data_IF_601529410235
#
_entry.id   IF_601529410235
#
_cell.length_a   1.000
_cell.length_b   1.000
_cell.length_c   1.000
_cell.angle_alpha   90.00
_cell.angle_beta   90.00
_cell.angle_gamma   90.00
#
_symmetry.space_group_name_H-M   'P 1'
#
loop_
_entity.id
_entity.type
_entity.pdbx_description
1 polymer ?
#
# COMPACT_ATOMS: atom_id res chain seq x y z
N UNK A 1 -44.03 -21.69 8.01
CA UNK A 1 -43.48 -20.27 9.14
C UNK A 1 -42.44 -20.01 8.91
N UNK A 2 -41.79 -18.64 8.30
CA UNK A 2 -41.14 -17.87 7.99
C UNK A 2 -40.47 -17.33 9.05
N UNK A 3 -39.09 -18.06 9.51
CA UNK A 3 -38.20 -17.03 10.66
C UNK A 3 -38.30 -15.79 10.01
N UNK A 4 -38.68 -14.84 11.03
CA UNK A 4 -38.80 -13.30 10.91
C UNK A 4 -37.60 -12.87 10.79
N UNK A 5 -37.27 -12.01 9.60
CA UNK A 5 -36.18 -11.38 9.24
C UNK A 5 -35.87 -9.96 10.63
N UNK A 6 -34.51 -10.42 11.29
CA UNK A 6 -34.47 -9.28 12.26
C UNK A 6 -35.02 -7.66 11.42
N UNK A 7 -35.70 -6.83 13.07
CA UNK A 7 -36.05 -5.54 12.00
C UNK A 7 -34.92 -4.75 12.40
N UNK A 8 -35.21 -3.71 11.25
CA UNK A 8 -33.75 -2.61 10.82
C UNK A 8 -33.48 -2.40 11.81
N UNK A 9 -34.16 -1.87 12.92
CA UNK A 9 -33.51 -1.65 14.41
C UNK A 9 -32.91 -2.78 14.89
N UNK A 10 -32.98 -3.98 15.40
CA UNK A 10 -31.90 -5.05 15.57
C UNK A 10 -30.66 -5.28 14.66
N UNK A 11 -30.71 -5.20 13.08
CA UNK A 11 -29.42 -4.30 12.37
C UNK A 11 -28.81 -3.42 12.43
N UNK A 12 -29.42 -2.28 12.85
CA UNK A 12 -28.53 -1.25 13.25
C UNK A 12 -27.59 -1.18 14.61
N UNK A 13 -28.79 -1.80 15.69
CA UNK A 13 -27.99 -2.29 17.04
C UNK A 13 -26.86 -2.97 16.80
N UNK A 14 -26.59 -4.41 16.20
CA UNK A 14 -25.72 -5.38 15.68
C UNK A 14 -24.49 -4.53 15.27
N UNK A 15 -24.77 -3.65 14.30
CA UNK A 15 -23.98 -2.66 13.39
C UNK A 15 -23.43 -1.78 14.82
N UNK A 16 -24.19 -1.41 15.24
CA UNK A 16 -23.44 0.03 16.04
C UNK A 16 -22.40 -0.89 17.59
N UNK A 17 -22.85 -1.95 17.69
CA UNK A 17 -21.86 -2.40 18.83
C UNK A 17 -20.36 -3.14 18.25
N UNK A 18 -20.80 -3.97 17.35
CA UNK A 18 -19.81 -4.00 15.81
C UNK A 18 -18.69 -2.77 16.17
N UNK A 19 -19.22 -1.99 15.87
CA UNK A 19 -18.68 -0.42 15.34
C UNK A 19 -17.86 -0.40 16.62
N UNK A 20 -18.44 -0.15 17.87
CA UNK A 20 -18.16 0.24 19.02
C UNK A 20 -16.52 -0.94 19.67
N UNK A 21 -16.51 -2.03 18.77
CA UNK A 21 -15.37 -3.26 19.38
C UNK A 21 -14.65 -2.88 18.36
N UNK A 22 -14.71 -2.32 16.89
CA UNK A 22 -13.51 -2.18 15.82
C UNK A 22 -12.34 -1.27 16.26
N UNK A 23 -12.81 -0.23 17.42
CA UNK A 23 -11.68 0.97 17.29
C UNK A 23 -12.10 1.93 16.70
N UNK A 24 -11.00 3.30 16.50
CA UNK A 24 -11.11 4.37 15.59
C UNK A 24 -10.55 3.77 14.01
N UNK A 25 -9.74 2.79 14.13
CA UNK A 25 -8.96 2.47 12.87
C UNK A 25 -9.40 1.84 11.88
N UNK A 26 -10.75 0.78 12.59
CA UNK A 26 -11.29 -0.05 11.35
C UNK A 26 -10.81 -1.50 11.55
N UNK A 27 -11.43 -2.24 10.98
CA UNK A 27 -10.94 -4.16 11.26
C UNK A 27 -11.47 -4.82 9.86
N UNK A 28 -10.42 -4.95 9.15
CA UNK A 28 -10.82 -5.98 7.63
C UNK A 28 -11.38 -7.53 7.88
N UNK A 29 -12.03 -7.89 7.57
CA UNK A 29 -12.93 -8.75 7.41
C UNK A 29 -12.88 -9.61 6.41
N UNK A 30 -13.09 -10.98 6.59
CA UNK A 30 -13.57 -11.76 5.28
C UNK A 30 -14.98 -12.35 5.28
N UNK A 31 -15.77 -11.71 4.17
CA UNK A 31 -17.43 -11.72 3.98
C UNK A 31 -17.50 -13.41 4.16
N UNK A 32 -17.86 -13.93 5.22
CA UNK A 32 -18.68 -15.55 5.16
C UNK A 32 -19.41 -15.62 4.07
N UNK A 33 -20.11 -15.45 3.33
CA UNK A 33 -20.78 -15.42 2.60
C UNK A 33 -21.04 -15.49 0.77
N UNK A 34 -19.45 -15.03 1.08
CA UNK A 34 -18.30 -14.80 0.07
C UNK A 34 -17.46 -16.14 -0.10
N UNK A 35 -17.23 -16.60 0.75
CA UNK A 35 -16.61 -18.10 1.71
C UNK A 35 -17.52 -19.21 1.14
N UNK A 36 -18.56 -19.16 1.37
CA UNK A 36 -19.69 -20.40 1.34
C UNK A 36 -19.68 -20.07 -0.35
N UNK A 37 -19.74 -19.33 -1.05
CA UNK A 37 -20.12 -19.20 -2.33
C UNK A 37 -18.94 -19.41 -3.32
N UNK A 38 -17.85 -19.51 -3.03
CA UNK A 38 -16.82 -20.09 -3.39
C UNK A 38 -16.35 -21.38 -3.00
N UNK A 39 -16.73 -22.33 -1.87
CA UNK A 39 -16.91 -22.85 -1.74
C UNK A 39 -17.18 -24.07 -2.43
N UNK A 40 -18.64 -23.71 -2.87
CA UNK A 40 -19.41 -24.64 -3.93
C UNK A 40 -18.92 -24.48 -5.38
N UNK A 41 -18.16 -23.80 -6.01
CA UNK A 41 -17.03 -23.81 -7.20
C UNK A 41 -16.11 -24.86 -7.53
N UNK A 42 -16.45 -25.72 -8.68
CA UNK A 42 -15.80 -26.83 -8.52
C UNK A 42 -14.12 -27.05 -9.09
N UNK A 43 -13.79 -25.61 -8.72
CA UNK A 43 -12.32 -25.32 -9.12
C UNK A 43 -11.75 -25.59 -7.81
N UNK A 44 -10.59 -26.67 -7.44
CA UNK A 44 -10.19 -27.51 -6.67
C UNK A 44 -8.98 -26.82 -5.73
N UNK A 45 -8.78 -25.42 -6.08
CA UNK A 45 -8.07 -24.39 -6.18
C UNK A 45 -8.59 -23.05 -4.48
N UNK A 46 -9.71 -23.14 -5.32
CA UNK A 46 -10.83 -22.23 -4.81
C UNK A 46 -11.18 -23.02 -3.32
N UNK A 47 -11.52 -23.86 -3.61
CA UNK A 47 -12.11 -25.14 -2.14
C UNK A 47 -10.57 -25.38 -0.85
N UNK A 48 -9.94 -25.34 -1.35
CA UNK A 48 -8.53 -25.38 -0.43
C UNK A 48 -8.96 -24.09 0.24
N UNK A 49 -8.96 -23.06 -0.17
CA UNK A 49 -8.87 -21.67 0.49
C UNK A 49 -10.14 -21.38 1.40
N UNK A 50 -10.91 -21.71 0.32
CA UNK A 50 -12.58 -21.76 1.31
C UNK A 50 -12.68 -22.86 2.44
N UNK A 51 -11.72 -24.08 2.76
CA UNK A 51 -11.62 -24.67 3.83
C UNK A 51 -10.46 -24.23 4.56
N UNK A 52 -9.74 -23.39 4.29
CA UNK A 52 -8.58 -22.48 5.13
C UNK A 52 -9.48 -21.54 6.17
N UNK A 53 -10.11 -20.81 5.43
CA UNK A 53 -10.91 -19.36 5.71
C UNK A 53 -12.24 -19.79 6.73
N UNK A 54 -13.08 -21.18 6.61
CA UNK A 54 -13.48 -21.96 7.39
C UNK A 54 -12.79 -22.30 8.41
N UNK A 55 -11.79 -22.99 8.52
CA UNK A 55 -11.19 -23.35 9.63
C UNK A 55 -10.85 -22.05 10.71
N UNK A 56 -10.23 -21.09 9.88
CA UNK A 56 -9.97 -19.34 10.56
C UNK A 56 -11.06 -19.28 11.41
N UNK A 57 -12.40 -19.21 10.53
CA UNK A 57 -13.68 -18.82 11.41
C UNK A 57 -14.14 -19.22 12.12
N UNK A 58 -14.06 -20.76 12.25
CA UNK A 58 -14.58 -22.07 13.59
C UNK A 58 -13.51 -21.21 14.58
N UNK A 59 -11.83 -21.07 14.37
CA UNK A 59 -10.84 -20.88 15.39
C UNK A 59 -11.34 -19.51 16.17
N UNK A 60 -11.77 -18.77 15.25
CA UNK A 60 -12.47 -17.19 15.68
C UNK A 60 -13.34 -17.45 16.96
N UNK A 61 -14.29 -17.82 16.60
CA UNK A 61 -15.32 -17.97 16.93
C UNK A 61 -14.68 -19.21 18.52
N UNK A 62 -14.18 -20.43 18.40
CA UNK A 62 -14.04 -20.59 20.02
C UNK A 62 -13.59 -19.65 20.96
N UNK A 63 -12.78 -19.01 20.23
CA UNK A 63 -11.97 -17.91 20.59
C UNK A 63 -12.94 -16.67 21.58
N UNK A 64 -14.43 -16.81 21.91
CA UNK A 64 -15.27 -15.45 21.84
C UNK A 64 -15.65 -14.77 21.33
N UNK A 65 -15.58 -15.00 20.03
CA UNK A 65 -15.94 -13.37 19.04
C UNK A 65 -17.50 -13.62 18.78
N UNK A 66 -17.90 -14.40 19.73
CA UNK A 66 -19.49 -15.01 19.45
C UNK A 66 -20.84 -13.87 19.24
N UNK A 67 -20.28 -12.21 19.41
CA UNK A 67 -21.00 -11.43 19.10
C UNK A 67 -20.66 -10.20 18.02
N UNK A 68 -19.57 -10.45 17.40
CA UNK A 68 -19.61 -9.55 16.50
C UNK A 68 -19.74 -10.47 15.14
N UNK A 69 -21.13 -10.34 14.74
CA UNK A 69 -21.61 -10.16 13.07
C UNK A 69 -21.57 -11.89 12.45
N UNK A 70 -22.66 -13.32 12.52
CA UNK A 70 -22.57 -14.13 12.20
C UNK A 70 -22.15 -14.23 10.88
N UNK A 71 -21.17 -13.26 9.94
CA UNK A 71 -20.77 -13.64 8.59
C UNK A 71 -19.33 -12.52 8.23
N UNK A 72 -18.60 -12.21 9.45
CA UNK A 72 -17.55 -11.67 9.47
C UNK A 72 -16.44 -12.53 10.11
N UNK A 73 -15.34 -12.80 9.26
CA UNK A 73 -14.14 -13.05 9.76
C UNK A 73 -13.04 -12.68 10.26
N UNK A 74 -12.55 -12.44 11.02
CA UNK A 74 -11.43 -11.68 12.00
C UNK A 74 -9.99 -12.21 10.86
N UNK A 75 -9.36 -10.88 10.32
CA UNK A 75 -8.02 -11.22 9.83
C UNK A 75 -7.33 -11.19 11.23
N UNK A 76 -6.43 -12.54 11.55
CA UNK A 76 -5.77 -12.73 12.28
C UNK A 76 -4.68 -12.30 12.37
N UNK A 77 -4.20 -12.07 13.75
CA UNK A 77 -3.43 -11.02 14.69
C UNK A 77 -2.26 -10.71 14.03
N UNK A 78 -1.69 -9.32 14.27
CA UNK A 78 -0.96 -8.18 13.51
C UNK A 78 -0.25 -8.86 12.71
N UNK A 79 0.40 -9.88 12.70
CA UNK A 79 1.68 -10.58 11.92
C UNK A 79 0.77 -11.76 11.43
N UNK A 80 0.29 -11.75 11.25
CA UNK A 80 -0.47 -12.86 10.50
C UNK A 80 -0.85 -12.40 8.70
N UNK A 81 -0.13 -13.22 7.78
CA UNK A 81 -0.20 -13.01 6.30
C UNK A 81 -1.47 -12.77 6.08
N UNK A 82 -1.91 -12.10 5.22
CA UNK A 82 -3.41 -11.99 4.19
C UNK A 82 -3.04 -12.89 3.01
N UNK A 83 -3.48 -13.89 2.83
CA UNK A 83 -3.08 -14.51 1.23
C UNK A 83 -4.01 -13.67 0.27
N UNK A 84 -3.55 -13.16 -0.66
CA UNK A 84 -3.34 -12.15 -1.69
C UNK A 84 -5.03 -12.97 -2.43
N UNK A 85 -5.36 -14.39 -2.71
CA UNK A 85 -6.28 -15.06 -3.28
C UNK A 85 -7.82 -14.46 -2.44
N UNK A 86 -7.52 -13.95 -1.33
CA UNK A 86 -8.66 -13.55 0.09
C UNK A 86 -9.12 -11.92 -0.98
N UNK A 87 -8.35 -11.30 -1.63
CA UNK A 87 -9.01 -10.41 -2.22
C UNK A 87 -10.13 -9.68 -1.84
N UNK A 88 -10.90 -10.47 -3.13
CA UNK A 88 -12.47 -10.45 -3.56
C UNK A 88 -13.79 -10.68 -2.40
N UNK A 89 -12.85 -11.09 -1.80
CA UNK A 89 -13.59 -11.56 -0.14
C UNK A 89 -13.51 -10.59 1.12
N UNK A 90 -12.59 -9.67 0.98
CA UNK A 90 -12.03 -8.48 1.99
C UNK A 90 -13.29 -7.48 1.99
N UNK A 91 -13.52 -7.03 3.52
CA UNK A 91 -14.03 -5.98 3.25
C UNK A 91 -13.12 -4.84 4.56
N UNK A 92 -13.37 -3.64 4.50
CA UNK A 92 -13.15 -2.79 5.82
C UNK A 92 -14.17 -2.39 6.78
N UNK A 93 -14.27 -2.47 7.70
CA UNK A 93 -15.25 -2.02 8.45
C UNK A 93 -14.84 -0.65 9.20
N UNK A 94 -15.08 0.36 8.97
CA UNK A 94 -15.07 1.55 9.78
C UNK A 94 -15.88 2.21 10.59
N UNK A 95 -15.62 3.34 11.57
CA UNK A 95 -17.22 4.03 11.87
C UNK A 95 -17.76 4.68 10.44
N UNK A 96 -17.21 4.89 9.48
CA UNK A 96 -18.09 5.71 8.52
C UNK A 96 -18.51 4.66 7.32
N UNK A 97 -18.07 3.34 7.56
CA UNK A 97 -19.02 2.33 6.98
C UNK A 97 -18.33 1.02 6.83
N UNK A 98 -18.79 0.24 6.03
CA UNK A 98 -18.21 -1.16 5.03
C UNK A 98 -17.82 -0.92 3.46
N UNK A 99 -16.64 -0.80 3.60
CA UNK A 99 -15.42 -1.06 2.07
C UNK A 99 -15.39 -2.36 1.58
N UNK A 100 -16.02 -2.96 0.49
CA UNK A 100 -15.44 -3.92 0.03
C UNK A 100 -14.54 -3.96 -1.25
N UNK A 101 -13.91 -5.05 -1.21
CA UNK A 101 -13.25 -4.86 -2.79
C UNK A 101 -14.22 -5.30 -3.87
N UNK A 102 -13.78 -4.42 -4.87
CA UNK A 102 -14.82 -4.16 -6.23
C UNK A 102 -13.52 -4.86 -7.43
N UNK A 103 -13.20 -6.15 -7.84
CA UNK A 103 -11.75 -6.12 -8.89
C UNK A 103 -12.47 -5.54 -9.84
N UNK A 104 -13.52 -5.39 -10.39
CA UNK A 104 -14.32 -4.76 -11.95
C UNK A 104 -13.99 -3.56 -11.68
N UNK A 105 -14.04 -2.38 -10.70
CA UNK A 105 -13.74 -1.08 -10.48
C UNK A 105 -12.73 -0.64 -10.29
N UNK A 106 -11.77 -1.89 -9.66
CA UNK A 106 -10.29 -1.26 -9.45
C UNK A 106 -9.52 -1.81 -10.83
N UNK A 107 -10.10 -2.59 -11.64
CA UNK A 107 -9.67 -3.05 -13.19
C UNK A 107 -9.71 -1.67 -14.09
N UNK A 108 -11.61 -1.26 -14.41
CA UNK A 108 -11.38 -0.05 -14.95
C UNK A 108 -10.87 0.90 -14.19
N UNK A 109 -10.02 1.47 -13.09
CA UNK A 109 -9.43 2.36 -12.43
C UNK A 109 -7.66 2.28 -13.16
N UNK A 110 -7.63 1.13 -13.30
CA UNK A 110 -6.23 0.57 -13.73
C UNK A 110 -5.76 0.72 -15.26
N UNK A 111 -7.25 0.73 -15.70
CA UNK A 111 -7.36 0.18 -17.05
C UNK A 111 -6.39 -1.21 -17.50
N UNK A 112 -6.89 -1.76 -16.86
CA UNK A 112 -6.41 -3.08 -16.77
C UNK A 112 -7.52 -4.36 -16.56
N UNK A 113 -7.04 -5.70 -17.28
CA UNK A 113 -8.20 -6.64 -17.02
C UNK A 113 -8.59 -7.28 -15.74
N UNK A 114 -9.63 -7.21 -15.50
CA UNK A 114 -10.13 -7.49 -13.82
C UNK A 114 -8.76 -9.09 -13.67
N UNK A 115 -8.94 -9.99 -13.98
CA UNK A 115 -7.96 -11.22 -13.76
C UNK A 115 -6.19 -10.81 -13.98
N UNK A 116 -5.76 -9.26 -14.53
CA UNK A 116 -4.94 -9.23 -15.11
C UNK A 116 -4.51 -8.45 -13.49
N UNK A 117 -5.38 -7.68 -12.84
CA UNK A 117 -5.49 -7.01 -12.07
C UNK A 117 -5.23 -7.63 -10.48
N UNK A 118 -6.35 -9.10 -10.68
CA UNK A 118 -6.32 -9.55 -9.45
C UNK A 118 -4.61 -10.65 -9.49
N UNK A 119 -4.39 -11.10 -10.43
CA UNK A 119 -2.99 -11.54 -10.05
C UNK A 119 -2.18 -11.34 -9.91
N UNK A 120 -2.19 -9.63 -10.15
CA UNK A 120 -1.20 -8.76 -9.61
C UNK A 120 -1.45 -8.45 -8.58
N UNK A 121 -2.17 -8.27 -7.45
CA UNK A 121 -2.44 -7.91 -5.99
C UNK A 121 -1.92 -9.03 -5.62
N UNK A 122 -2.69 -10.23 -6.37
CA UNK A 122 -2.47 -11.17 -5.47
C UNK A 122 -1.26 -11.92 -5.19
N UNK A 123 0.41 -11.35 -6.14
CA UNK A 123 1.38 -12.06 -6.09
C UNK A 123 2.29 -10.91 -4.95
N UNK A 124 1.53 -10.05 -4.46
CA UNK A 124 1.92 -8.57 -3.70
C UNK A 124 2.39 -9.63 -2.39
N UNK A 125 3.51 -9.30 -1.45
CA UNK A 125 3.65 -9.97 -0.39
C UNK A 125 2.84 -10.14 0.55
N UNK A 126 2.22 -10.97 0.98
CA UNK A 126 1.53 -11.59 2.03
C UNK A 126 1.05 -10.50 3.45
N UNK A 127 2.19 -10.32 3.76
CA UNK A 127 2.81 -9.45 5.14
C UNK A 127 2.31 -7.97 4.63
N UNK A 128 2.75 -7.65 3.46
CA UNK A 128 2.57 -5.85 2.93
C UNK A 128 1.27 -5.61 2.50
N UNK A 129 0.46 -6.84 1.88
CA UNK A 129 -1.14 -6.82 2.37
C UNK A 129 -1.31 -6.79 3.34
N UNK A 130 -1.74 -7.66 4.51
CA UNK A 130 -1.53 -7.40 5.44
C UNK A 130 -1.60 -6.04 6.21
N UNK A 131 -0.06 -5.34 6.49
CA UNK A 131 0.27 -4.22 6.57
C UNK A 131 -1.10 -3.20 6.06
N UNK A 132 -1.23 -3.11 4.69
CA UNK A 132 -1.98 -1.84 4.03
C UNK A 132 -3.35 -2.02 4.63
N UNK A 133 -3.66 -3.77 4.84
CA UNK A 133 -5.37 -3.60 5.23
C UNK A 133 -5.57 -3.03 6.58
N UNK A 134 -4.40 -3.43 7.71
CA UNK A 134 -4.85 -2.84 9.26
C UNK A 134 -3.88 -1.37 9.32
N UNK A 135 -3.76 -0.78 8.16
CA UNK A 135 -3.22 0.77 8.46
C UNK A 135 -3.92 1.38 8.07
N UNK A 136 -4.15 2.48 9.74
CA UNK A 136 -5.06 3.92 9.54
C UNK A 136 -4.59 4.69 8.17
N UNK A 137 -3.52 5.16 8.24
CA UNK A 137 -2.83 5.99 7.09
C UNK A 137 -1.62 4.78 6.44
N UNK A 138 -1.89 4.95 4.82
CA UNK A 138 -0.47 4.35 4.46
C UNK A 138 0.76 5.35 3.51
N UNK A 139 1.79 4.88 3.96
CA UNK A 139 2.62 5.56 2.83
C UNK A 139 2.97 3.90 1.75
N UNK A 140 2.85 4.39 0.63
CA UNK A 140 2.99 3.41 -0.22
C UNK A 140 4.37 3.25 -0.82
N UNK A 141 5.41 2.39 -1.16
CA UNK A 141 6.50 2.31 -1.10
C UNK A 141 7.27 1.81 -2.27
N UNK A 142 7.73 2.29 -3.16
CA UNK A 142 7.93 1.31 -4.50
C UNK A 142 9.16 0.02 -3.74
N UNK A 143 10.28 0.06 -2.92
CA UNK A 143 11.40 -1.39 -2.46
C UNK A 143 11.30 -1.35 -0.60
N UNK A 144 12.18 -2.04 -0.73
CA UNK A 144 12.25 -2.14 1.20
C UNK A 144 13.35 -1.79 1.50
N UNK A 145 14.17 -1.19 0.26
CA UNK A 145 15.24 0.15 0.34
C UNK A 145 14.24 1.28 0.97
N UNK A 146 13.60 1.83 0.31
CA UNK A 146 12.32 2.74 0.28
C UNK A 146 12.16 2.95 1.66
N UNK A 147 11.33 1.52 2.18
CA UNK A 147 11.29 1.59 3.35
C UNK A 147 11.74 1.41 4.29
N UNK A 148 13.22 1.14 4.79
CA UNK A 148 14.12 0.88 5.35
C UNK A 148 14.24 2.29 5.96
N UNK A 149 14.29 3.18 4.89
CA UNK A 149 14.75 4.66 5.20
C UNK A 149 13.30 5.61 5.99
N UNK A 150 12.31 5.18 5.23
CA UNK A 150 11.04 5.81 5.19
C UNK A 150 10.39 5.34 6.48
N UNK A 151 10.60 4.45 7.32
CA UNK A 151 10.38 4.24 8.34
C UNK A 151 10.63 4.96 9.30
N UNK A 152 12.31 5.06 9.54
CA UNK A 152 13.43 5.34 10.33
C UNK A 152 12.75 7.32 10.65
N UNK A 153 12.65 7.36 9.19
CA UNK A 153 12.64 9.40 8.94
C UNK A 153 11.00 9.68 9.70
N UNK A 154 10.15 8.82 9.24
CA UNK A 154 8.59 8.85 10.10
C UNK A 154 8.63 8.74 11.36
N UNK A 155 9.38 7.80 12.13
CA UNK A 155 9.39 7.74 13.59
C UNK A 155 10.13 8.74 14.54
N UNK A 156 11.40 9.24 13.52
CA UNK A 156 12.05 9.98 13.64
C UNK A 156 11.39 11.78 14.18
N UNK A 157 10.49 11.50 13.24
CA UNK A 157 10.02 12.68 12.57
C UNK A 157 8.77 13.15 13.56
N UNK A 158 8.05 11.76 14.20
CA UNK A 158 7.46 11.56 15.21
C UNK A 158 5.32 11.50 13.96
N UNK A 159 5.50 10.80 13.53
CA UNK A 159 4.09 10.37 12.34
C UNK A 159 4.08 8.74 12.71
N UNK A 160 3.07 8.66 13.83
CA UNK A 160 2.93 7.68 14.74
C UNK A 160 1.86 6.82 13.85
N UNK A 161 1.10 7.40 13.33
CA UNK A 161 0.02 6.54 12.61
C UNK A 161 0.38 6.20 11.22
N UNK A 162 1.36 6.43 10.69
CA UNK A 162 1.05 6.13 8.94
C UNK A 162 2.40 5.15 9.14
N UNK A 163 1.97 3.84 8.34
CA UNK A 163 2.56 2.65 8.23
C UNK A 163 3.37 2.90 6.99
N UNK A 164 4.41 2.12 7.02
CA UNK A 164 5.45 2.49 5.13
C UNK A 164 4.59 1.32 4.97
N UNK A 165 4.33 0.66 3.83
CA UNK A 165 4.38 -0.67 2.87
C UNK A 165 4.72 -0.56 1.76
N UNK A 166 5.93 -1.59 1.58
CA UNK A 166 6.96 -1.79 0.29
C UNK A 166 5.90 -2.36 -0.87
N UNK A 167 5.70 -2.11 -1.89
CA UNK A 167 4.75 -2.24 -2.71
C UNK A 167 5.37 -3.61 -3.82
N UNK A 168 6.86 -3.20 -4.36
CA UNK A 168 7.52 -4.34 -4.89
C UNK A 168 7.94 -3.93 -5.99
N UNK A 169 6.89 -3.45 -6.76
CA UNK A 169 7.22 -2.35 -8.40
C UNK A 169 6.37 -1.17 -8.43
N UNK A 170 6.06 -0.48 -9.64
CA UNK A 170 5.50 0.64 -9.75
C UNK A 170 3.76 0.48 -10.16
N UNK A 171 4.15 -1.34 -10.70
CA UNK A 171 3.10 -1.68 -11.23
C UNK A 171 2.27 -2.24 -10.20
N UNK A 172 2.43 -2.74 -8.84
CA UNK A 172 1.96 -3.00 -7.66
C UNK A 172 1.84 -1.59 -6.96
N UNK A 173 2.58 -0.83 -7.13
CA UNK A 173 2.10 0.63 -6.20
C UNK A 173 0.75 1.43 -6.83
N UNK A 174 0.88 0.96 -7.86
CA UNK A 174 -0.61 1.47 -8.65
C UNK A 174 -1.59 0.84 -8.39
N UNK A 175 -2.14 -0.50 -8.16
CA UNK A 175 -2.69 -1.74 -8.03
C UNK A 175 -2.83 -1.19 -6.38
N UNK A 176 -2.27 -1.26 -5.23
CA UNK A 176 -1.97 -1.15 -3.90
C UNK A 176 -2.70 0.35 -3.61
N UNK A 177 -2.63 1.29 -4.42
CA UNK A 177 -3.02 2.73 -3.93
C UNK A 177 -4.61 2.69 -4.27
N UNK A 178 -5.19 2.06 -5.65
CA UNK A 178 -6.13 1.87 -6.01
C UNK A 178 -7.15 1.19 -4.79
N UNK A 179 -6.37 0.19 -4.78
CA UNK A 179 -7.69 -0.98 -3.71
C UNK A 179 -7.22 -0.47 -1.97
N UNK A 180 -6.35 0.76 -1.65
CA UNK A 180 -6.14 1.12 -0.11
C UNK A 180 -7.31 2.24 -0.45
N UNK A 181 -7.43 2.92 -1.39
CA UNK A 181 -8.61 3.88 -1.49
C UNK A 181 -9.68 3.04 -1.52
N UNK A 182 -9.97 2.10 -2.55
CA UNK A 182 -11.84 1.73 -2.53
C UNK A 182 -11.94 1.10 -1.19
N UNK A 183 -10.68 0.59 -0.01
CA UNK A 183 -11.03 0.19 1.35
C UNK A 183 -11.21 1.59 2.08
N UNK A 184 -11.23 2.80 1.49
CA UNK A 184 -10.89 4.08 2.57
C UNK A 184 -10.11 4.33 3.85
N UNK A 185 -8.47 3.37 2.92
CA UNK A 185 -7.13 3.81 3.72
C UNK A 185 -6.76 5.18 3.22
N UNK A 186 -6.43 5.96 3.72
CA UNK A 186 -5.53 7.55 3.62
C UNK A 186 -4.81 7.06 2.52
N UNK A 187 -3.83 6.95 1.47
CA UNK A 187 -2.68 6.65 1.09
C UNK A 187 -2.08 7.68 0.12
N UNK A 188 -0.54 7.84 0.59
CA UNK A 188 0.41 8.45 -0.19
C UNK A 188 1.07 7.80 -0.48
N UNK A 189 1.54 7.87 -1.86
CA UNK A 189 2.83 7.48 -2.15
C UNK A 189 4.15 7.61 -2.83
N UNK A 190 5.00 7.20 -2.71
CA UNK A 190 6.55 7.87 -3.14
C UNK A 190 6.86 6.65 -3.76
N UNK A 191 7.67 6.70 -4.89
CA UNK A 191 8.58 6.06 -5.80
C UNK A 191 9.45 6.92 -6.59
N UNK A 192 10.22 6.12 -7.15
CA UNK A 192 11.42 6.53 -8.04
C UNK A 192 11.23 7.06 -9.31
N UNK A 193 11.65 8.46 -9.51
CA UNK A 193 11.15 9.11 -10.74
C UNK A 193 12.12 8.17 -12.11
N UNK A 194 12.53 7.64 -11.90
CA UNK A 194 13.42 6.60 -12.92
C UNK A 194 14.11 7.49 -13.57
N UNK A 195 14.20 9.13 -13.23
CA UNK A 195 14.78 10.18 -14.22
C UNK A 195 16.31 9.96 -14.54
N UNK A 196 17.07 11.28 -15.28
CA UNK A 196 18.50 11.07 -15.78
C UNK A 196 18.88 10.62 -16.68
N UNK A 197 20.35 10.77 -16.66
CA UNK A 197 21.46 10.72 -18.21
C UNK A 197 20.89 9.10 -19.04
N UNK A 198 20.90 8.86 -19.82
CA UNK A 198 20.15 7.69 -20.35
C UNK A 198 22.35 6.89 -20.38
N UNK A 199 22.19 5.91 -19.54
CA UNK A 199 23.71 5.08 -19.98
C UNK A 199 24.43 5.24 -21.33
N UNK A 200 25.45 5.45 -21.61
CA UNK A 200 25.91 5.95 -22.72
C UNK A 200 25.97 4.42 -23.46
N UNK A 201 25.00 4.35 -24.48
CA UNK A 201 24.88 3.90 -25.93
C UNK A 201 25.02 2.20 -25.78
N UNK A 202 24.37 1.61 -25.12
CA UNK A 202 23.69 0.19 -25.36
C UNK A 202 22.32 0.25 -25.28
N UNK A 203 21.92 -0.63 -26.71
CA UNK A 203 20.19 -0.76 -27.24
C UNK A 203 19.38 -1.32 -26.19
N UNK A 204 20.23 -1.62 -24.89
CA UNK A 204 19.86 -2.58 -23.40
C UNK A 204 19.33 -1.63 -22.39
N UNK A 205 20.12 -0.47 -22.86
CA UNK A 205 19.94 0.84 -21.92
C UNK A 205 19.08 1.42 -22.20
N UNK A 206 18.71 2.05 -23.18
CA UNK A 206 17.74 2.48 -23.70
C UNK A 206 16.28 1.69 -23.99
N UNK A 207 15.86 0.34 -24.07
CA UNK A 207 15.59 -0.23 -24.01
C UNK A 207 14.62 0.06 -22.32
N UNK A 208 15.67 0.19 -21.64
CA UNK A 208 15.68 -0.57 -20.08
C UNK A 208 14.69 1.11 -19.29
N UNK A 209 15.12 1.84 -19.96
CA UNK A 209 14.62 3.11 -19.58
C UNK A 209 13.76 3.93 -20.55
N UNK A 210 13.45 2.70 -21.93
CA UNK A 210 11.92 3.39 -21.49
C UNK A 210 10.85 2.53 -21.11
N UNK A 211 11.44 1.17 -20.70
CA UNK A 211 10.61 0.77 -20.05
C UNK A 211 9.76 1.16 -18.81
N UNK A 212 10.86 2.08 -17.91
CA UNK A 212 10.54 2.48 -16.57
C UNK A 212 9.76 3.79 -16.59
N UNK A 213 9.77 4.48 -18.23
CA UNK A 213 9.14 6.12 -18.54
C UNK A 213 7.72 5.21 -18.52
N UNK A 214 7.62 4.29 -19.55
CA UNK A 214 6.11 3.68 -19.17
C UNK A 214 5.70 3.26 -18.04
N UNK A 215 6.37 2.79 -17.13
CA UNK A 215 5.85 2.27 -15.85
C UNK A 215 5.97 3.51 -15.05
N UNK A 216 6.64 4.62 -14.77
CA UNK A 216 6.31 5.92 -14.38
C UNK A 216 4.97 6.32 -14.81
N UNK A 217 5.08 6.60 -15.85
CA UNK A 217 4.09 7.38 -16.54
C UNK A 217 2.78 6.89 -16.36
N UNK A 218 2.59 5.70 -16.50
CA UNK A 218 1.10 4.26 -16.15
C UNK A 218 0.86 4.41 -14.74
N UNK A 219 1.70 4.78 -13.90
CA UNK A 219 1.63 4.71 -12.10
C UNK A 219 1.11 6.54 -11.98
N UNK A 220 1.44 7.43 -12.91
CA UNK A 220 0.79 8.74 -12.81
C UNK A 220 -0.58 8.64 -13.40
N UNK A 221 -0.85 8.23 -14.49
CA UNK A 221 -2.18 8.26 -15.03
C UNK A 221 -2.61 7.59 -13.92
N UNK A 222 -2.56 6.54 -13.33
CA UNK A 222 -3.59 6.00 -11.98
C UNK A 222 -3.76 6.80 -10.76
N UNK A 223 -2.15 7.77 -10.83
CA UNK A 223 -2.63 8.73 -9.64
C UNK A 223 -3.45 10.32 -9.45
N UNK A 224 -3.38 10.18 -11.31
CA UNK A 224 -3.87 11.43 -11.45
C UNK A 224 -5.44 11.32 -11.37
N UNK A 225 -6.03 10.10 -11.31
CA UNK A 225 -7.55 9.88 -10.97
C UNK A 225 -7.71 10.05 -9.64
N UNK A 226 -6.76 10.40 -8.81
CA UNK A 226 -6.93 10.22 -7.18
C UNK A 226 -6.54 11.89 -6.82
N UNK A 227 -5.74 12.62 -7.79
CA UNK A 227 -5.00 13.94 -7.26
C UNK A 227 -5.40 14.80 -8.60
N UNK A 228 -5.15 16.73 -8.07
CA UNK A 228 -5.03 17.24 -9.06
C UNK A 228 -4.08 17.07 -9.37
N UNK A 229 -4.25 17.32 -10.92
CA UNK A 229 -3.43 17.50 -12.05
C UNK A 229 -1.81 18.07 -11.15
N UNK A 230 -1.31 17.51 -11.26
CA UNK A 230 0.60 18.26 -11.48
C UNK A 230 1.00 18.23 -12.41
N UNK A 231 1.44 18.95 -13.17
CA UNK A 231 2.43 19.29 -13.94
C UNK A 231 3.92 18.28 -13.88
N UNK A 232 4.06 17.36 -13.72
CA UNK A 232 5.23 16.25 -13.85
C UNK A 232 5.26 15.12 -14.71
N UNK A 233 6.82 15.01 -15.07
CA UNK A 233 6.96 14.49 -16.60
C UNK A 233 8.33 13.78 -15.82
N UNK A 234 8.50 12.36 -16.57
CA UNK A 234 9.52 11.91 -16.17
C UNK A 234 10.77 12.40 -16.63
N UNK A 235 11.80 12.31 -15.40
CA UNK A 235 12.91 13.43 -15.55
C UNK A 235 12.75 14.59 -15.14
N UNK A 236 11.38 14.92 -14.63
CA UNK A 236 11.68 16.08 -13.92
C UNK A 236 12.20 16.36 -12.07
N UNK A 237 12.70 17.02 -12.00
CA UNK A 237 13.42 17.37 -10.44
C UNK A 237 12.16 16.69 -9.59
N UNK A 238 13.14 15.94 -8.46
CA UNK A 238 12.20 15.50 -7.31
C UNK A 238 10.52 16.58 -6.74
N UNK A 239 9.78 16.18 -6.73
CA UNK A 239 8.57 16.77 -6.74
C UNK A 239 7.74 16.23 -5.06
N UNK A 240 7.52 17.16 -4.31
CA UNK A 240 6.55 16.72 -3.27
C UNK A 240 4.89 17.08 -3.85
N UNK A 241 4.34 16.31 -3.94
CA UNK A 241 2.63 16.75 -4.27
C UNK A 241 2.00 16.33 -2.73
N UNK A 242 0.61 16.73 -3.41
CA UNK A 242 -0.37 16.33 -2.19
C UNK A 242 -0.77 15.06 -1.49
N UNK A 243 -0.35 14.44 -2.45
CA UNK A 243 -0.69 12.34 -2.62
C UNK A 243 0.59 11.97 -2.70
N UNK A 244 0.92 12.06 -3.47
CA UNK A 244 2.41 11.15 -3.75
C UNK A 244 3.54 12.45 -4.08
N UNK A 245 4.82 11.63 -3.95
CA UNK A 245 6.32 12.08 -4.34
C UNK A 245 7.23 11.19 -5.10
N UNK A 246 7.83 11.81 -6.39
CA UNK A 246 8.40 11.79 -6.89
C UNK A 246 10.10 11.45 -6.82
N UNK A 247 10.63 11.18 -6.46
CA UNK A 247 12.47 11.51 -6.66
C UNK A 247 12.71 11.46 -7.81
N UNK A 248 13.01 12.72 -8.50
CA UNK A 248 13.96 13.11 -9.39
C UNK A 248 14.92 11.62 -10.55
N UNK A 249 15.55 11.18 -10.09
CA UNK A 249 16.18 9.73 -10.19
C UNK A 249 15.69 8.66 -9.53
N UNK A 250 16.30 8.53 -8.00
CA UNK A 250 16.47 7.38 -6.80
C UNK A 250 16.37 7.74 -5.61
N UNK A 251 16.07 7.15 -4.71
CA UNK A 251 15.93 7.12 -3.35
C UNK A 251 17.84 7.42 -2.59
N UNK A 252 18.59 6.98 -3.41
CA UNK A 252 20.11 6.26 -3.31
C UNK A 252 20.60 7.99 -3.55
N UNK A 253 19.98 8.49 -4.51
CA UNK A 253 20.94 10.28 -5.40
C UNK A 253 20.13 11.49 -4.35
N UNK A 254 18.93 10.85 -3.60
CA UNK A 254 18.79 11.77 -2.39
C UNK A 254 19.32 11.74 -1.35
N UNK A 255 19.39 10.27 -0.97
CA UNK A 255 20.02 10.33 0.50
C UNK A 255 21.60 10.41 0.06
N UNK A 256 22.50 11.35 -1.19
CA UNK A 256 23.56 10.90 -1.08
C UNK A 256 24.03 12.83 -1.25
N UNK A 257 22.80 13.46 -1.15
CA UNK A 257 22.76 14.42 -0.91
C UNK A 257 22.70 15.56 0.61
N UNK A 258 22.45 13.82 1.89
CA UNK A 258 22.27 14.35 2.56
C UNK A 258 23.71 13.50 3.86
N UNK A 259 24.58 14.80 4.39
CA UNK A 259 25.71 15.09 4.95
C UNK A 259 25.84 13.75 5.61
N UNK A 260 25.19 13.98 7.20
CA UNK A 260 25.15 13.41 8.15
C UNK A 260 25.13 11.68 7.91
N UNK A 261 24.01 11.75 6.71
CA UNK A 261 23.72 10.30 6.42
C UNK A 261 25.01 9.30 5.95
N UNK A 262 25.69 10.44 4.50
CA UNK A 262 26.81 9.99 4.35
C UNK A 262 27.77 9.52 5.20
N UNK A 263 28.13 10.15 6.35
CA UNK A 263 29.08 10.36 7.24
C UNK A 263 28.57 9.44 8.14
N UNK A 264 27.38 8.74 8.57
CA UNK A 264 26.94 7.81 8.77
C UNK A 264 27.60 6.37 8.18
N UNK A 265 26.89 6.60 7.22
CA UNK A 265 27.28 4.91 6.19
C UNK A 265 28.45 4.86 6.25
N UNK A 266 29.83 5.65 5.75
CA UNK A 266 30.68 5.58 6.28
C UNK A 266 31.72 5.10 7.11
N UNK A 267 31.13 5.60 8.28
CA UNK A 267 31.23 5.02 9.41
C UNK A 267 31.22 3.57 9.96
N UNK A 268 29.87 3.10 9.10
CA UNK A 268 29.63 1.63 9.28
C UNK A 268 30.18 1.14 8.53
N UNK A 269 30.69 1.47 7.44
CA UNK A 269 31.61 0.61 6.38
C UNK A 269 33.08 0.48 7.29
N UNK A 270 33.59 1.11 7.55
CA UNK A 270 34.89 1.58 8.21
C UNK A 270 34.73 0.39 9.77
N UNK A 271 33.79 0.30 10.52
CA UNK A 271 33.56 -0.60 11.41
C UNK A 271 32.95 -2.59 11.03
N UNK A 272 32.77 -2.27 10.13
CA UNK A 272 32.86 -3.76 9.30
C UNK A 272 33.63 -3.78 8.89
N UNK A 273 34.87 -5.28 9.61
CA UNK A 273 35.56 -6.03 9.36
C UNK A 273 35.45 -6.66 7.81
N UNK A 274 35.95 -6.68 6.81
CA UNK A 274 36.00 -7.93 5.82
C UNK A 274 34.85 -7.25 4.45
N UNK A 275 34.32 -5.94 4.92
CA UNK A 275 33.85 -5.10 3.46
C UNK A 275 35.01 -4.67 2.64
N UNK A 276 35.29 -5.33 1.66
CA UNK A 276 36.56 -4.66 1.04
C UNK A 276 36.72 -3.21 0.50
N UNK A 277 37.66 -2.38 -0.33
CA UNK A 277 37.93 -1.26 -0.84
C UNK A 277 36.50 -0.66 -1.21
N UNK A 278 36.13 0.16 -0.69
CA UNK A 278 34.91 0.77 -1.10
C UNK A 278 34.58 0.85 -2.50
N UNK A 279 33.09 0.37 -2.81
CA UNK A 279 32.87 0.81 -4.42
C UNK A 279 32.79 2.08 -4.34
N UNK A 280 33.54 2.33 -5.76
CA UNK A 280 33.79 3.90 -6.32
C UNK A 280 32.22 4.14 -6.75
N UNK A 281 31.41 3.11 -6.60
CA UNK A 281 29.87 3.57 -7.21
C UNK A 281 28.72 3.45 -6.02
N UNK A 282 27.42 3.37 -5.95
CA UNK A 282 26.36 4.04 -5.20
C UNK A 282 26.09 3.19 -4.19
N UNK A 283 25.82 4.03 -2.64
CA UNK A 283 25.65 3.36 -1.76
C UNK A 283 25.15 1.83 -1.77
N UNK A 284 25.00 1.19 -0.47
CA UNK A 284 25.10 -0.55 -0.65
C UNK A 284 23.39 -0.06 -0.68
N UNK A 285 22.57 -1.09 -1.83
CA UNK A 285 20.97 -1.36 -1.89
C UNK A 285 20.65 -2.29 -0.70
N UNK A 286 20.90 -1.96 0.99
CA UNK A 286 20.86 -3.11 1.75
C UNK A 286 20.31 -2.31 2.81
N UNK A 287 18.99 -3.00 2.94
CA UNK A 287 17.79 -1.80 3.77
C UNK A 287 18.27 -1.83 4.90
N UNK A 288 18.93 -2.91 5.65
CA UNK A 288 19.22 -2.99 7.17
C UNK A 288 20.69 -1.75 7.03
N UNK A 289 21.58 -1.71 6.49
CA UNK A 289 22.61 -0.78 6.24
C UNK A 289 21.95 0.73 6.15
N UNK A 290 20.92 1.08 4.88
CA UNK A 290 20.10 2.38 4.95
C UNK A 290 19.97 2.78 6.03
N UNK A 291 18.85 2.01 6.82
CA UNK A 291 18.28 1.84 8.18
C UNK A 291 19.34 2.24 9.09
N UNK A 292 20.08 1.78 9.31
CA UNK A 292 20.97 1.95 10.50
C UNK A 292 21.81 3.55 10.53
N UNK A 293 22.29 3.96 8.52
CA UNK A 293 23.00 4.84 8.31
C UNK A 293 22.01 6.06 8.61
N UNK A 294 20.43 6.34 8.58
CA UNK A 294 19.04 6.68 8.48
C UNK A 294 18.95 6.96 10.13
N UNK A 295 19.45 6.43 10.76
CA UNK A 295 18.99 6.43 12.39
C UNK A 295 20.04 7.32 12.74
N UNK A 296 21.43 6.95 12.67
CA UNK A 296 22.65 7.70 13.02
C UNK A 296 22.65 9.03 12.18
N UNK A 297 21.85 9.47 11.18
CA UNK A 297 22.08 10.99 10.41
C UNK A 297 21.83 11.82 11.75
N UNK A 298 22.40 13.20 11.03
CA UNK A 298 21.70 14.27 11.85
C UNK A 298 20.20 14.89 11.34
N UNK A 299 19.47 15.06 11.78
CA UNK A 299 18.17 16.02 10.82
C UNK A 299 18.17 17.37 10.90
N UNK A 300 19.16 18.05 11.08
CA UNK A 300 19.35 19.42 11.20
C UNK A 300 19.93 19.57 9.77
N UNK A 301 20.80 18.88 8.74
CA UNK A 301 20.85 18.68 7.54
C UNK A 301 20.19 17.79 6.84
N UNK A 302 19.25 17.28 7.17
CA UNK A 302 18.59 16.61 6.26
C UNK A 302 17.87 17.23 4.75
N UNK A 303 18.07 16.59 3.74
CA UNK A 303 17.86 17.49 2.61
C UNK A 303 16.06 18.16 2.58
N UNK A 304 16.04 19.37 1.69
CA UNK A 304 14.73 19.81 1.48
C UNK A 304 13.66 18.92 1.16
N UNK A 305 14.12 17.71 -0.01
CA UNK A 305 13.42 16.96 -0.37
C UNK A 305 12.31 15.94 0.38
N UNK A 306 13.32 15.65 1.56
CA UNK A 306 12.89 14.83 2.82
C UNK A 306 12.05 15.62 3.54
N UNK A 307 12.44 16.84 4.33
CA UNK A 307 11.68 17.43 5.35
C UNK A 307 10.57 18.24 4.05
N UNK A 308 10.87 18.34 2.91
CA UNK A 308 8.99 18.59 2.27
C UNK A 308 7.96 17.64 2.84
N UNK A 309 8.86 16.02 1.74
CA UNK A 309 7.80 15.19 2.52
C UNK A 309 7.82 14.93 3.54
N UNK A 310 8.32 14.70 4.77
CA UNK A 310 7.67 14.77 6.11
C UNK A 310 7.13 15.89 6.65
N UNK A 311 7.15 16.87 6.21
CA UNK A 311 5.92 17.98 6.71
C UNK A 311 4.52 17.53 5.41
N UNK A 312 4.71 17.27 4.59
CA UNK A 312 3.83 16.73 3.65
C UNK A 312 2.44 15.68 4.38
N UNK A 313 3.94 14.86 4.92
CA UNK A 313 3.08 13.19 6.12
C UNK A 313 2.43 13.45 7.26
N UNK A 314 2.79 14.91 7.51
CA UNK A 314 2.01 15.16 8.73
C UNK A 314 0.60 15.68 8.33
N UNK A 315 1.40 16.91 7.57
CA UNK A 315 -0.56 17.49 7.19
C UNK A 315 -1.22 16.69 6.73
N UNK A 316 -0.99 15.23 5.85
CA UNK A 316 -1.81 14.55 5.29
C UNK A 316 -3.32 13.16 6.35
N UNK A 317 -4.23 14.37 6.35
CA UNK A 317 -5.14 13.95 7.41
C UNK A 317 -5.37 12.48 6.90
N UNK A 318 -5.48 12.19 8.54
CA UNK A 318 -6.00 10.28 8.54
C UNK A 318 -7.44 10.28 7.86
N UNK A 319 -8.17 11.42 7.63
CA UNK A 319 -10.06 11.01 6.96
C UNK A 319 -10.04 11.82 6.06
N UNK A 320 -9.43 11.95 4.94
CA UNK A 320 -9.77 12.33 4.08
C UNK A 320 -10.05 11.32 2.98
N UNK A 321 -11.57 10.62 3.09
CA UNK A 321 -12.35 10.10 2.37
C UNK A 321 -12.37 10.43 1.03
N UNK A 322 -11.31 10.75 0.33
CA UNK A 322 -11.62 11.33 -1.48
C UNK A 322 -12.48 10.86 -1.95
N UNK A 323 -13.25 11.74 -2.06
CA UNK A 323 -15.23 11.31 -2.85
C UNK A 323 -14.64 10.11 -3.17
N UNK A 324 -15.85 9.11 -3.41
CA UNK A 324 -15.78 8.25 -4.32
C UNK A 324 -16.56 8.75 -5.83
N UNK A 325 -15.68 8.63 -6.42
CA UNK A 325 -15.64 9.09 -7.75
C UNK A 325 -17.12 8.62 -7.76
N UNK A 326 -18.22 9.49 -7.61
CA UNK A 326 -19.37 9.15 -8.67
C UNK A 326 -18.98 9.12 -10.15
N UNK A 327 -18.34 7.92 -10.32
CA UNK A 327 -18.44 7.24 -12.26
C UNK A 327 -20.14 7.70 -12.55
N UNK A 328 -20.43 8.95 -12.59
CA UNK A 328 -21.75 8.96 -13.02
C UNK A 328 -21.96 8.00 -14.40
N UNK A 329 -22.81 7.06 -14.30
CA UNK A 329 -22.87 5.86 -15.41
C UNK A 329 -23.62 6.43 -16.12
N UNK A 330 -23.27 7.73 -16.51
CA UNK A 330 -24.13 8.07 -18.23
C UNK A 330 -23.30 7.68 -19.47
N UNK A 331 -24.01 7.43 -19.85
CA UNK A 331 -23.71 6.98 -21.61
C UNK A 331 -23.55 5.70 -21.75
N UNK A 332 -23.54 4.63 -21.48
CA UNK A 332 -23.43 3.63 -22.06
C UNK A 332 -25.02 2.38 -22.55
N UNK A 333 -25.98 3.43 -22.81
CA UNK A 333 -26.94 2.95 -23.10
C UNK A 333 -26.97 3.40 -25.06
N UNK A 334 -26.80 2.74 -25.81
CA UNK A 334 -27.28 2.64 -27.17
C UNK A 334 -25.86 2.93 -28.19
N UNK A 335 -25.37 2.23 -28.60
CA UNK A 335 -25.32 1.92 -30.18
C UNK A 335 -24.82 0.17 -30.94
#
# INVERSE_FOLDING_TARGET
>A
MYAGWPSEAAARAAQDRTVRAIGDHGTVVVDRRTVDRTATDDDPGRGATARELRAELDSARRAGADGLVDHVLYVPGPRDPVPGQWLPHLARVTPQGRFQVDLVELATTLGRSRNGVFRELSSTNPAALAELLRSTRVLLVEGVTDRAVLEVLVGRWGIGDLTVVPAGSKVRLAGMAALARQLGIPTYVVFDGDGGTPPTATSKAHRMQRSRQQQTEALLRTLAVFTPAVDWKFGDPTVVGPYWCAWGTTLEAELSAWGGFISAAWRRVAESPGTGPLPEDPLPKNGAFLRDATRRADLEDLPNSFRRLLHRLVDFPPGTVIPRLRIESSAFEGS
#
